data_IF_472722140556
#
_entry.id   IF_472722140556
#
_cell.length_a   1.000
_cell.length_b   1.000
_cell.length_c   1.000
_cell.angle_alpha   90.00
_cell.angle_beta   90.00
_cell.angle_gamma   90.00
#
_symmetry.space_group_name_H-M   'P 1'
#
loop_
_entity.id
_entity.type
_entity.pdbx_description
1 polymer ?
#
# COMPACT_ATOMS: atom_id res chain seq x y z
N UNK A 1 -7.56 7.29 -9.66
CA UNK A 1 -7.48 8.73 -9.46
C UNK A 1 -7.64 9.25 -7.98
N UNK A 2 -8.09 8.48 -7.09
CA UNK A 2 -7.80 8.92 -5.68
C UNK A 2 -6.67 9.79 -4.77
N UNK A 3 -5.50 8.61 -5.04
CA UNK A 3 -4.26 9.02 -4.28
C UNK A 3 -3.68 10.32 -5.05
N UNK A 4 -4.11 10.95 -6.30
CA UNK A 4 -3.87 11.68 -6.95
C UNK A 4 -4.58 13.09 -6.44
N UNK A 5 -5.35 13.23 -5.90
CA UNK A 5 -6.41 14.11 -5.29
C UNK A 5 -5.95 14.24 -4.31
N UNK A 6 -5.31 13.24 -3.13
CA UNK A 6 -5.16 13.52 -1.91
C UNK A 6 -3.62 13.94 -1.96
N UNK A 7 -2.54 12.99 -2.51
CA UNK A 7 -1.30 14.05 -2.60
C UNK A 7 -1.22 15.85 -2.68
N UNK A 8 -1.95 16.14 -4.09
CA UNK A 8 -2.09 17.04 -4.47
C UNK A 8 -2.80 18.69 -3.60
N UNK A 9 -3.20 17.63 -2.28
CA UNK A 9 -3.38 18.58 -0.97
C UNK A 9 -2.99 19.25 -0.24
N UNK A 10 -2.04 18.15 -0.30
CA UNK A 10 -0.50 18.57 1.15
C UNK A 10 -0.05 19.78 1.05
N UNK A 11 0.03 20.77 2.07
CA UNK A 11 0.74 21.44 2.48
C UNK A 11 2.13 21.36 2.98
N UNK A 12 2.82 22.20 2.60
CA UNK A 12 4.30 22.51 3.08
C UNK A 12 4.36 21.89 4.91
N UNK A 13 5.27 21.15 4.85
CA UNK A 13 5.51 20.35 5.66
C UNK A 13 5.17 18.87 6.21
N UNK A 14 4.29 18.64 5.20
CA UNK A 14 3.45 17.80 5.14
C UNK A 14 4.20 16.15 5.02
N UNK A 15 4.25 15.23 5.60
CA UNK A 15 4.41 13.94 5.35
C UNK A 15 3.32 13.07 5.51
N UNK A 16 3.30 12.37 4.06
CA UNK A 16 1.67 11.19 4.31
C UNK A 16 2.79 10.01 4.19
N UNK A 17 1.49 8.99 4.57
CA UNK A 17 2.14 7.31 4.82
C UNK A 17 0.78 6.46 4.25
N UNK A 18 1.04 6.28 3.14
CA UNK A 18 0.00 5.04 2.52
C UNK A 18 0.24 3.52 2.74
N UNK A 19 -0.55 2.73 3.11
CA UNK A 19 -0.38 1.24 3.48
C UNK A 19 -1.70 0.86 2.88
N UNK A 20 -0.68 -0.36 2.38
CA UNK A 20 -1.73 -1.41 2.53
C UNK A 20 -1.77 -2.94 1.77
N UNK A 21 -2.16 -3.81 1.47
CA UNK A 21 -2.00 -4.70 1.05
C UNK A 21 -1.93 -4.64 -0.91
N UNK A 22 -1.43 -4.65 -1.36
CA UNK A 22 -1.57 -4.75 -2.63
C UNK A 22 -2.00 -6.09 -3.49
N UNK A 23 -2.04 -6.97 -3.01
CA UNK A 23 -2.56 -8.38 -2.97
C UNK A 23 -4.14 -8.22 -3.02
N UNK A 24 -4.50 -7.87 -1.88
CA UNK A 24 -5.99 -7.93 -1.64
C UNK A 24 -7.02 -6.96 -2.70
N UNK A 25 -7.07 -7.84 -3.37
CA UNK A 25 -8.31 -7.79 -4.77
C UNK A 25 -9.74 -7.94 -4.30
N UNK A 26 -10.52 -7.33 -3.37
CA UNK A 26 -11.53 -7.69 -3.29
C UNK A 26 -12.69 -7.39 -4.15
N UNK A 27 -12.42 -6.81 -4.99
CA UNK A 27 -13.47 -6.37 -6.10
C UNK A 27 -13.10 -6.92 -7.07
N UNK A 28 -14.39 -7.63 -8.08
CA UNK A 28 -14.26 -9.00 -9.39
C UNK A 28 -13.90 -7.31 -10.74
N UNK A 29 -13.98 -6.36 -10.32
CA UNK A 29 -13.64 -5.43 -11.51
C UNK A 29 -12.47 -4.46 -11.21
N UNK A 30 -11.76 -4.80 -9.93
CA UNK A 30 -10.06 -3.63 -9.98
C UNK A 30 -9.46 -4.63 -10.06
N UNK A 31 -8.66 -4.72 -11.74
CA UNK A 31 -7.65 -4.73 -12.78
C UNK A 31 -6.32 -4.39 -11.54
N UNK A 32 -5.60 -5.31 -11.86
CA UNK A 32 -4.05 -5.10 -10.96
C UNK A 32 -3.69 -4.07 -11.07
N UNK A 33 -4.05 -3.29 -12.02
CA UNK A 33 -3.38 -2.05 -12.47
C UNK A 33 -4.20 -0.85 -12.01
N UNK A 34 -4.66 -1.18 -11.32
CA UNK A 34 -6.19 0.04 -10.86
C UNK A 34 -5.51 0.00 -9.34
N UNK A 35 -4.94 -0.59 -8.84
CA UNK A 35 -4.43 0.09 -7.39
C UNK A 35 -4.10 1.17 -7.19
N UNK A 36 -4.33 2.14 -6.65
CA UNK A 36 -3.72 3.02 -7.05
C UNK A 36 -2.06 3.48 -5.93
N UNK A 37 -1.96 2.25 -5.07
CA UNK A 37 -0.72 2.11 -4.37
C UNK A 37 0.13 1.62 -5.44
N UNK A 38 -0.16 0.77 -6.18
CA UNK A 38 0.60 0.32 -7.45
C UNK A 38 1.21 1.52 -8.52
N UNK A 39 -0.02 2.10 -8.82
CA UNK A 39 0.24 3.31 -9.55
C UNK A 39 1.58 4.29 -8.95
N UNK A 40 0.55 4.55 -7.72
CA UNK A 40 1.72 5.21 -7.27
C UNK A 40 2.76 5.45 -7.36
N UNK A 41 3.33 4.17 -6.94
CA UNK A 41 4.46 3.91 -6.52
C UNK A 41 5.42 3.78 -7.83
N UNK A 42 4.89 3.11 -9.12
CA UNK A 42 5.34 3.02 -10.21
C UNK A 42 5.67 4.84 -10.82
N UNK A 43 4.68 5.92 -10.58
CA UNK A 43 4.95 6.71 -10.90
C UNK A 43 6.03 7.88 -10.26
N UNK A 44 5.92 7.62 -8.80
CA UNK A 44 6.79 8.22 -8.16
C UNK A 44 8.16 7.59 -7.41
N UNK A 45 8.33 6.61 -7.88
CA UNK A 45 10.13 5.82 -8.19
C UNK A 45 10.92 7.50 -8.44
N UNK A 46 11.86 6.71 -8.15
CA UNK A 46 13.25 7.72 -8.39
C UNK A 46 12.96 8.96 -7.91
N UNK A 47 11.86 9.52 -6.98
CA UNK A 47 11.88 10.84 -6.53
C UNK A 47 12.57 11.02 -5.43
N UNK A 48 13.24 12.16 -5.32
CA UNK A 48 14.31 12.75 -4.31
C UNK A 48 13.00 12.29 -2.49
N UNK A 49 11.76 13.05 -2.64
CA UNK A 49 10.87 12.96 -1.69
C UNK A 49 10.00 11.44 -1.37
N UNK A 50 10.14 10.59 -2.43
CA UNK A 50 9.51 9.20 -2.33
C UNK A 50 10.48 8.33 -1.52
N UNK A 51 9.59 7.43 -0.84
CA UNK A 51 10.55 6.18 -0.47
C UNK A 51 9.11 5.24 -0.24
N UNK A 52 9.85 3.92 -0.63
CA UNK A 52 8.79 2.74 -0.40
C UNK A 52 9.27 1.55 0.28
N UNK A 53 8.73 0.98 1.18
CA UNK A 53 9.10 -0.10 2.02
C UNK A 53 8.19 -1.53 2.04
N UNK A 54 8.94 -2.20 1.08
CA UNK A 54 8.03 -3.38 0.67
C UNK A 54 7.81 -4.48 2.08
N UNK A 55 7.37 -5.29 2.65
CA UNK A 55 6.84 -5.62 4.22
C UNK A 55 6.71 -7.10 3.32
N UNK A 56 7.88 -7.88 3.10
CA UNK A 56 7.89 -9.09 2.72
C UNK A 56 7.50 -10.17 3.51
N UNK A 57 7.00 -10.49 4.71
CA UNK A 57 6.94 -11.04 5.91
C UNK A 57 6.21 -10.18 6.70
N UNK A 58 4.69 -11.04 7.46
CA UNK A 58 3.96 -10.17 8.46
C UNK A 58 4.94 -11.17 9.34
N UNK A 59 4.96 -10.68 10.76
CA UNK A 59 5.21 -11.44 12.10
C UNK A 59 4.11 -11.40 12.96
N UNK A 60 3.57 -12.96 12.94
CA UNK A 60 2.65 -12.95 13.46
C UNK A 60 3.03 -13.54 14.91
N UNK A 61 2.07 -13.44 15.83
CA UNK A 61 2.16 -13.79 17.39
C UNK A 61 1.89 -15.68 17.08
N UNK A 62 2.36 -16.40 18.04
CA UNK A 62 2.40 -17.45 18.11
C UNK A 62 0.69 -17.99 18.48
N UNK A 63 -0.08 -17.40 19.26
CA UNK A 63 -1.52 -17.62 18.47
C UNK A 63 -2.19 -17.49 17.32
N UNK A 64 -1.53 -16.58 16.85
CA UNK A 64 -1.93 -16.00 15.24
C UNK A 64 -2.39 -17.23 14.19
N UNK A 65 -0.80 -17.65 14.67
CA UNK A 65 0.09 -18.66 13.91
C UNK A 65 -0.67 -20.12 14.06
N UNK A 66 -1.30 -20.51 15.54
CA UNK A 66 -1.66 -21.66 15.57
C UNK A 66 -3.11 -21.48 15.08
N UNK A 67 -3.59 -20.53 15.29
CA UNK A 67 -5.15 -20.35 14.72
C UNK A 67 -4.83 -20.42 13.15
N UNK A 68 -4.14 -19.88 12.29
CA UNK A 68 -4.02 -19.56 11.25
C UNK A 68 -4.17 -21.79 10.51
N UNK A 69 -3.12 -22.58 11.03
CA UNK A 69 -3.06 -23.74 11.14
C UNK A 69 -3.90 -24.57 11.41
N UNK A 70 -4.77 -24.00 12.22
CA UNK A 70 -6.23 -24.98 13.10
C UNK A 70 -7.50 -24.49 11.84
N UNK A 71 -7.80 -23.76 11.69
CA UNK A 71 -8.70 -23.07 11.33
C UNK A 71 -8.39 -22.97 9.40
#
# INVERSE_FOLDING_TARGET
NEIKTIITRAGEGTKMVFTGDIQQIDQPYLDSQSNGLVYMIDRMKDQNIFAHVNLLKGERSELSELASNLL
#
